data_IF_156810668747
#
_entry.id   IF_156810668747
#
_cell.length_a   1.000
_cell.length_b   1.000
_cell.length_c   1.000
_cell.angle_alpha   90.00
_cell.angle_beta   90.00
_cell.angle_gamma   90.00
#
_symmetry.space_group_name_H-M   'P 1'
#
loop_
_entity.id
_entity.type
_entity.pdbx_description
1 polymer ?
#
# COMPACT_ATOMS: atom_id res chain seq x y z
N UNK A 1 -21.02 5.92 -0.88
CA UNK A 1 -20.63 5.61 -2.11
C UNK A 1 -18.95 4.79 -1.49
N UNK A 2 -18.81 3.39 -1.87
CA UNK A 2 -17.67 2.91 -1.02
C UNK A 2 -16.61 3.36 -1.66
N UNK A 3 -15.37 4.14 -0.39
CA UNK A 3 -14.23 4.17 -0.84
C UNK A 3 -13.14 3.42 -0.66
N UNK A 4 -12.59 3.15 -1.68
CA UNK A 4 -11.22 2.50 -2.04
C UNK A 4 -10.47 3.47 -2.31
N UNK A 5 -8.91 2.61 -1.34
CA UNK A 5 -8.18 3.16 -1.57
C UNK A 5 -6.80 2.26 -2.68
N UNK A 6 -6.11 2.42 -3.40
CA UNK A 6 -5.04 2.24 -3.74
C UNK A 6 -3.64 2.27 -3.27
N UNK A 7 -2.81 1.56 -3.02
CA UNK A 7 -1.26 2.15 -2.64
C UNK A 7 -0.46 1.18 -2.89
N UNK A 8 0.68 1.86 -3.60
CA UNK A 8 1.82 1.08 -4.56
C UNK A 8 2.68 1.74 -3.17
N UNK A 9 3.48 0.51 -2.28
CA UNK A 9 4.34 1.73 -1.52
C UNK A 9 5.60 1.22 -1.82
N UNK A 10 6.52 2.85 -1.56
CA UNK A 10 7.80 2.91 -1.92
C UNK A 10 8.41 3.87 -1.37
N UNK A 11 9.88 3.43 -1.09
CA UNK A 11 10.25 4.29 0.09
C UNK A 11 10.57 5.46 -0.80
N UNK A 12 10.70 5.64 -1.83
CA UNK A 12 10.97 7.17 -2.90
C UNK A 12 10.03 7.70 -3.20
N UNK A 13 8.51 7.09 -3.73
CA UNK A 13 7.73 7.51 -4.18
C UNK A 13 6.41 6.61 -3.73
N UNK A 14 5.75 6.77 -2.93
CA UNK A 14 4.45 5.98 -2.64
C UNK A 14 3.21 6.55 -3.37
N UNK A 15 2.87 5.76 -4.32
CA UNK A 15 1.82 5.57 -5.22
C UNK A 15 0.41 5.81 -4.45
N UNK A 16 -0.48 6.63 -4.55
CA UNK A 16 -1.89 6.38 -4.02
C UNK A 16 -3.02 6.73 -5.36
N UNK A 17 -3.99 6.02 -4.94
CA UNK A 17 -5.65 6.47 -5.80
C UNK A 17 -6.08 6.34 -4.94
N UNK A 18 -7.55 6.88 -5.23
CA UNK A 18 -8.72 6.98 -4.85
C UNK A 18 -9.76 7.00 -6.05
N UNK A 19 -10.81 6.81 -6.19
CA UNK A 19 -11.55 7.60 -7.69
C UNK A 19 -11.82 8.73 -8.25
N UNK A 20 -11.22 9.14 -9.05
CA UNK A 20 -10.99 10.34 -9.34
C UNK A 20 -10.04 11.49 -9.49
N UNK A 21 -8.70 10.63 -8.91
CA UNK A 21 -7.18 11.15 -8.13
C UNK A 21 -6.64 10.43 -7.79
N UNK A 22 -5.28 10.95 -8.17
CA UNK A 22 -3.96 10.44 -8.00
C UNK A 22 -3.35 11.07 -7.07
N UNK A 23 -2.23 10.32 -6.18
CA UNK A 23 -1.31 11.03 -5.10
C UNK A 23 0.04 10.40 -4.83
N UNK A 24 1.12 11.23 -5.10
CA UNK A 24 2.53 10.62 -4.68
C UNK A 24 2.70 11.00 -3.18
N UNK A 25 3.17 10.28 -2.09
CA UNK A 25 4.07 10.64 -1.27
C UNK A 25 5.47 10.49 -1.54
N UNK A 26 6.19 11.67 -1.68
CA UNK A 26 7.62 11.58 -1.63
C UNK A 26 8.70 12.08 -0.91
N UNK A 27 8.93 11.33 -0.04
CA UNK A 27 9.75 11.94 1.17
C UNK A 27 10.93 12.73 0.37
N UNK A 28 11.99 13.45 1.67
CA UNK A 28 12.91 14.33 0.72
C UNK A 28 14.11 13.45 0.37
N UNK A 29 14.65 13.50 -0.92
CA UNK A 29 15.44 12.91 -1.30
C UNK A 29 17.12 13.35 0.01
N UNK A 30 17.71 11.94 0.28
CA UNK A 30 19.17 12.92 0.74
C UNK A 30 20.27 12.91 -0.27
N UNK A 31 20.33 14.37 0.01
CA UNK A 31 21.29 14.99 -1.16
C UNK A 31 22.96 14.46 -1.07
N UNK A 32 23.22 14.14 -2.14
CA UNK A 32 24.57 13.53 -2.27
C UNK A 32 25.42 14.22 -1.83
N UNK A 33 26.06 15.11 -0.81
CA UNK A 33 26.84 16.17 -0.27
C UNK A 33 27.47 15.40 0.72
N UNK A 34 26.81 14.25 1.48
CA UNK A 34 27.80 13.73 2.34
C UNK A 34 28.39 12.49 2.17
N UNK A 35 29.22 12.04 1.09
CA UNK A 35 29.51 10.83 0.62
C UNK A 35 31.22 11.28 1.11
N UNK A 36 31.07 11.67 2.62
CA UNK A 36 32.82 11.88 2.98
C UNK A 36 33.16 10.19 3.38
N UNK A 37 34.14 10.11 2.62
CA UNK A 37 34.45 7.92 2.43
C UNK A 37 34.96 7.71 3.45
N UNK A 38 35.06 8.43 5.02
CA UNK A 38 36.43 8.17 6.32
C UNK A 38 35.54 8.02 7.91
N UNK A 39 34.26 7.91 7.45
CA UNK A 39 33.85 7.58 8.65
C UNK A 39 32.71 7.01 8.73
N UNK A 40 32.46 5.04 8.73
CA UNK A 40 31.55 4.93 8.23
C UNK A 40 30.68 4.19 9.23
N UNK A 41 31.24 4.77 10.96
CA UNK A 41 29.93 4.93 11.85
C UNK A 41 29.11 6.02 11.88
N UNK A 42 29.24 7.09 12.03
CA UNK A 42 28.39 8.28 10.63
C UNK A 42 27.77 8.09 10.06
N UNK A 43 28.07 7.60 8.71
CA UNK A 43 27.12 6.96 7.64
C UNK A 43 26.23 5.97 7.78
N UNK A 44 26.61 4.89 9.36
CA UNK A 44 25.44 4.19 8.75
C UNK A 44 24.56 4.98 10.55
N UNK A 45 24.54 5.52 11.18
CA UNK A 45 23.84 6.72 12.09
C UNK A 45 22.54 7.46 10.97
N UNK A 46 23.40 8.38 9.93
CA UNK A 46 22.95 9.41 8.99
C UNK A 46 21.78 8.15 8.35
N UNK A 47 22.19 7.05 8.09
CA UNK A 47 21.36 6.52 7.28
C UNK A 47 19.98 5.97 7.94
N UNK A 48 20.28 5.50 9.19
CA UNK A 48 19.43 4.85 10.04
C UNK A 48 18.15 6.08 10.05
N UNK A 49 18.96 7.35 10.33
CA UNK A 49 18.00 8.60 10.82
C UNK A 49 17.28 9.06 9.15
N UNK A 50 18.30 9.00 8.12
CA UNK A 50 17.29 9.15 6.97
C UNK A 50 16.28 8.50 6.78
N UNK A 51 16.10 6.79 6.63
CA UNK A 51 15.46 6.02 6.89
C UNK A 51 14.16 5.83 7.78
N UNK A 52 14.30 6.43 8.85
CA UNK A 52 13.13 6.79 9.73
C UNK A 52 12.43 8.07 9.52
N UNK A 53 12.95 8.71 9.03
CA UNK A 53 12.41 10.20 8.57
C UNK A 53 11.43 10.15 7.06
N UNK A 54 12.27 9.53 6.26
CA UNK A 54 11.30 8.71 5.14
C UNK A 54 10.05 7.91 5.84
N UNK A 55 10.25 6.80 6.72
CA UNK A 55 9.40 5.99 7.12
C UNK A 55 8.19 7.04 7.82
N UNK A 56 8.71 7.87 8.19
CA UNK A 56 7.68 8.96 9.67
C UNK A 56 6.76 10.18 8.07
N UNK A 57 7.31 10.57 7.32
CA UNK A 57 6.96 11.15 6.28
C UNK A 57 5.89 10.29 5.08
N UNK A 58 6.25 9.22 5.05
CA UNK A 58 5.58 8.55 4.50
C UNK A 58 4.09 7.92 5.04
N UNK A 59 4.11 7.90 6.34
CA UNK A 59 2.97 7.41 7.10
C UNK A 59 1.87 8.49 7.42
N UNK A 60 2.82 9.89 8.02
CA UNK A 60 1.92 10.74 8.20
C UNK A 60 1.40 11.46 7.21
N UNK A 61 1.75 11.43 6.20
CA UNK A 61 1.01 11.99 5.15
C UNK A 61 -0.02 11.11 4.82
N UNK A 62 0.28 9.77 4.57
CA UNK A 62 -1.01 8.55 4.11
C UNK A 62 -1.72 8.84 5.00
N UNK A 63 -1.92 9.10 6.28
CA UNK A 63 -2.94 9.42 7.16
C UNK A 63 -3.81 10.14 6.94
N UNK A 64 -3.73 11.50 6.06
CA UNK A 64 -4.91 12.51 5.66
C UNK A 64 -5.47 11.42 4.43
N UNK A 65 -5.20 10.73 4.19
CA UNK A 65 -5.70 10.09 2.77
C UNK A 65 -6.84 8.62 3.54
N UNK A 66 -6.30 8.41 4.35
CA UNK A 66 -6.85 6.90 4.82
C UNK A 66 -8.93 7.29 5.60
N UNK A 67 -9.28 8.80 6.10
CA UNK A 67 -10.03 9.53 6.54
C UNK A 67 -11.35 8.33 5.95
N UNK A 68 -12.41 7.66 6.29
CA UNK A 68 -13.90 7.05 5.67
C UNK A 68 -13.24 6.68 4.67
N UNK A 69 -11.87 5.81 4.54
CA UNK A 69 -11.63 4.91 3.90
C UNK A 69 -12.50 3.28 4.36
N UNK A 70 -13.12 2.97 3.54
CA UNK A 70 -13.87 0.86 3.21
C UNK A 70 -13.13 0.05 3.15
N UNK A 71 -11.86 0.46 2.43
CA UNK A 71 -11.10 -0.99 1.71
C UNK A 71 -9.55 -0.24 1.53
N UNK A 72 -8.94 -0.86 1.62
CA UNK A 72 -7.20 -0.53 1.51
C UNK A 72 -6.98 -1.81 0.08
N UNK A 73 -6.17 -1.53 -1.28
CA UNK A 73 -6.02 -2.55 -2.08
C UNK A 73 -4.40 -2.01 -1.85
N UNK A 74 -3.16 -2.85 -0.78
CA UNK A 74 -2.03 -2.40 -1.30
C UNK A 74 -1.32 -3.33 -2.04
N UNK A 75 -0.18 -2.77 -2.94
CA UNK A 75 0.95 -3.51 -3.67
C UNK A 75 1.40 -4.71 -2.67
N UNK A 76 1.50 -6.21 -2.94
CA UNK A 76 2.54 -6.95 -1.49
C UNK A 76 4.37 -7.13 -2.28
N UNK A 77 4.71 -7.19 -1.20
CA UNK A 77 6.01 -7.36 -1.86
C UNK A 77 6.54 -8.71 -2.83
N UNK A 78 7.15 -8.40 -3.66
CA UNK A 78 7.84 -9.47 -4.76
C UNK A 78 8.56 -10.33 -3.89
N UNK A 79 8.46 -11.38 -4.19
CA UNK A 79 9.50 -11.81 -3.03
C UNK A 79 10.93 -12.10 -3.68
N UNK A 80 11.48 -11.83 -5.04
CA UNK A 80 12.70 -11.66 -5.44
C UNK A 80 13.00 -10.18 -5.61
N UNK A 81 12.99 -9.24 -4.90
CA UNK A 81 12.51 -8.11 -4.79
C UNK A 81 14.21 -7.84 -4.15
N UNK A 82 15.00 -7.42 -4.49
CA UNK A 82 16.39 -6.91 -4.38
C UNK A 82 16.18 -5.21 -3.00
N UNK A 83 15.73 -6.04 -1.90
CA UNK A 83 15.39 -5.52 -0.82
C UNK A 83 16.85 -5.16 0.00
N UNK A 84 17.91 -4.83 -0.39
CA UNK A 84 19.36 -5.13 0.40
C UNK A 84 19.08 -5.35 1.78
N UNK A 85 18.28 -4.28 2.81
CA UNK A 85 18.30 -3.70 3.79
C UNK A 85 16.79 -3.99 4.80
N UNK A 86 16.01 -5.00 3.93
CA UNK A 86 14.84 -5.09 4.27
C UNK A 86 13.66 -3.92 4.21
N UNK A 87 13.90 -2.57 3.92
CA UNK A 87 13.49 -1.62 4.64
C UNK A 87 11.88 -1.28 3.67
N UNK A 88 12.16 -1.88 2.33
CA UNK A 88 10.47 -1.77 1.53
C UNK A 88 9.88 -2.66 2.66
N UNK A 89 9.88 -4.03 2.91
CA UNK A 89 9.66 -5.22 3.98
C UNK A 89 9.29 -4.30 5.49
N UNK A 90 9.92 -3.65 5.73
CA UNK A 90 9.63 -2.49 7.26
C UNK A 90 8.48 -1.74 7.37
N UNK A 91 8.59 -1.41 5.83
CA UNK A 91 7.81 0.24 5.72
C UNK A 91 6.03 -1.08 5.20
N UNK A 92 5.96 -1.60 4.33
CA UNK A 92 5.39 -2.63 4.56
C UNK A 92 4.13 -2.94 5.48
N UNK A 93 5.07 -3.28 6.90
CA UNK A 93 4.61 -3.83 8.08
C UNK A 93 4.15 -2.77 8.94
N UNK A 94 4.86 -1.80 8.57
CA UNK A 94 4.01 -0.42 9.68
C UNK A 94 2.62 -0.09 9.13
N UNK A 95 2.63 0.05 7.44
CA UNK A 95 1.62 0.23 6.78
C UNK A 95 0.10 -0.53 7.11
N UNK A 96 0.68 -1.62 6.82
CA UNK A 96 -0.22 -3.03 7.61
C UNK A 96 -0.71 -2.99 9.11
N UNK A 97 0.36 -2.54 9.88
CA UNK A 97 -0.18 -2.17 11.23
C UNK A 97 -1.15 -1.06 11.70
N UNK A 98 -1.21 0.14 11.07
CA UNK A 98 -1.26 1.25 10.62
C UNK A 98 -3.14 0.81 10.42
N UNK A 99 -3.28 0.08 9.59
CA UNK A 99 -4.15 0.32 8.36
C UNK A 99 -4.85 -0.79 9.88
N UNK A 100 -4.23 -1.92 10.20
CA UNK A 100 -5.07 -2.94 11.17
C UNK A 100 -5.54 -1.43 12.83
N UNK A 101 -4.65 -1.01 12.86
CA UNK A 101 -5.01 -0.36 14.62
C UNK A 101 -6.42 0.82 14.10
N UNK A 102 -6.46 1.13 12.95
CA UNK A 102 -7.65 2.00 12.42
C UNK A 102 -8.66 1.21 12.45
N UNK A 103 -8.99 -0.44 12.36
CA UNK A 103 -9.93 -1.39 11.52
C UNK A 103 -10.11 -0.80 10.18
N UNK A 104 -9.13 -0.25 9.35
CA UNK A 104 -9.51 -0.51 8.27
C UNK A 104 -9.37 -1.75 7.32
N UNK A 105 -9.91 -2.67 6.76
CA UNK A 105 -9.94 -3.94 5.68
C UNK A 105 -8.77 -3.40 5.07
N UNK A 106 -7.90 -4.40 4.44
CA UNK A 106 -6.82 -4.39 3.58
C UNK A 106 -6.78 -5.28 2.92
N UNK A 107 -6.27 -5.56 1.39
CA UNK A 107 -5.74 -7.06 0.76
C UNK A 107 -4.28 -6.41 0.02
N UNK A 108 -3.42 -7.71 0.38
CA UNK A 108 -1.96 -7.43 -0.53
C UNK A 108 -2.35 -8.14 -1.73
N UNK A 109 -1.68 -7.79 -2.85
CA UNK A 109 -1.77 -7.77 -4.21
C UNK A 109 -0.60 -7.78 -4.82
N UNK A 110 -0.05 -9.53 -4.69
CA UNK A 110 1.28 -9.84 -5.73
C UNK A 110 1.18 -8.74 -7.09
N UNK A 111 2.48 -8.21 -7.08
CA UNK A 111 2.39 -7.40 -8.43
C UNK A 111 2.61 -7.70 -10.00
N UNK A 112 2.90 -9.68 -9.94
CA UNK A 112 2.14 -9.83 -11.13
C UNK A 112 0.17 -10.08 -11.38
N UNK A 113 0.06 -10.25 -9.89
CA UNK A 113 -1.77 -10.59 -10.11
C UNK A 113 -1.95 -8.90 -10.74
N UNK A 114 -1.56 -8.19 -9.77
CA UNK A 114 -1.96 -6.70 -10.64
C UNK A 114 -1.64 -6.40 -12.13
N UNK A 115 -0.53 -7.08 -12.65
CA UNK A 115 0.08 -6.63 -14.05
C UNK A 115 -1.21 -7.83 -15.00
N UNK A 116 -1.36 -8.31 -14.20
CA UNK A 116 -2.09 -9.38 -14.89
C UNK A 116 -4.14 -8.66 -14.82
N UNK A 117 -4.28 -8.19 -13.72
CA UNK A 117 -5.63 -7.69 -13.95
C UNK A 117 -5.53 -6.26 -14.97
N UNK A 118 -4.30 -5.60 -14.69
CA UNK A 118 -4.56 -4.52 -15.80
C UNK A 118 -4.00 -4.30 -17.38
N UNK A 119 -3.52 -5.77 -17.22
CA UNK A 119 -2.90 -5.54 -18.75
C UNK A 119 -3.27 -7.22 -19.60
N UNK A 120 -3.76 -8.16 -18.62
CA UNK A 120 -3.75 -9.77 -18.95
C UNK A 120 -2.75 -10.27 -19.08
N UNK A 121 -1.22 -9.82 -18.65
CA UNK A 121 -0.02 -10.22 -18.94
C UNK A 121 0.64 -10.19 -17.75
N UNK A 122 0.54 -11.13 -16.35
CA UNK A 122 1.67 -10.69 -15.56
C UNK A 122 3.13 -10.70 -15.36
N UNK A 123 3.38 -10.48 -16.87
CA UNK A 123 5.12 -10.44 -16.54
C UNK A 123 5.22 -9.13 -17.72
N UNK A 124 4.19 -8.20 -17.78
CA UNK A 124 4.18 -7.01 -18.31
C UNK A 124 5.19 -5.85 -17.75
N UNK A 125 5.26 -4.72 -18.77
CA UNK A 125 6.29 -3.97 -18.14
C UNK A 125 5.40 -2.52 -17.69
N UNK A 126 6.26 -1.88 -16.89
CA UNK A 126 5.51 -0.68 -16.53
C UNK A 126 4.75 0.15 -17.38
N UNK A 127 5.52 0.40 -18.61
CA UNK A 127 4.84 1.81 -19.57
C UNK A 127 4.00 0.68 -20.45
N UNK A 128 3.56 -0.40 -20.38
CA UNK A 128 2.10 -1.01 -20.46
C UNK A 128 0.92 -0.52 -19.70
N UNK A 129 1.87 -0.42 -18.66
CA UNK A 129 0.41 -0.85 -16.84
C UNK A 129 0.10 0.96 -17.03
N UNK A 130 1.17 1.71 -17.62
CA UNK A 130 0.61 3.13 -17.24
C UNK A 130 0.22 3.16 -18.77
N UNK A 131 0.06 3.17 -19.43
CA UNK A 131 -0.61 3.23 -20.77
C UNK A 131 -2.13 2.58 -20.74
N UNK A 132 -2.43 1.65 -20.11
CA UNK A 132 -3.68 1.11 -20.29
C UNK A 132 -4.75 2.04 -18.97
N UNK A 133 -3.82 2.37 -17.98
CA UNK A 133 -4.30 2.77 -16.97
C UNK A 133 -4.93 4.50 -17.28
N UNK A 134 -4.17 4.83 -18.38
CA UNK A 134 -4.41 6.38 -18.50
C UNK A 134 -6.04 6.19 -19.86
N UNK A 135 -5.59 4.85 -20.34
CA UNK A 135 -6.45 4.49 -21.83
C UNK A 135 -8.40 4.27 -20.69
N UNK A 136 -7.92 3.64 -19.33
CA UNK A 136 -9.16 3.27 -18.66
C UNK A 136 -9.72 4.60 -18.32
N UNK A 137 -8.94 5.17 -17.59
CA UNK A 137 -9.33 6.17 -16.67
C UNK A 137 -9.17 7.75 -17.02
N UNK A 138 -10.17 8.52 -17.68
CA UNK A 138 -9.89 9.86 -18.15
C UNK A 138 -9.32 10.73 -17.48
N UNK A 139 -9.86 10.65 -16.11
CA UNK A 139 -9.32 11.94 -14.77
C UNK A 139 -8.07 11.19 -14.43
N UNK A 140 -7.17 9.81 -15.07
CA UNK A 140 -5.69 9.72 -14.55
C UNK A 140 -4.70 10.63 -15.40
N UNK A 141 -4.27 11.67 -14.11
CA UNK A 141 -3.15 13.02 -14.75
C UNK A 141 -2.08 12.31 -14.23
N UNK A 142 -1.70 11.39 -13.26
CA UNK A 142 -0.46 10.83 -12.44
C UNK A 142 1.10 10.86 -13.15
N UNK A 143 1.34 11.38 -12.40
CA UNK A 143 2.78 11.72 -12.94
C UNK A 143 3.84 10.59 -12.79
N UNK A 144 3.84 9.35 -12.32
CA UNK A 144 4.05 8.49 -11.66
C UNK A 144 3.79 6.75 -11.99
N UNK A 145 4.42 6.00 -12.36
CA UNK A 145 4.27 4.44 -12.35
C UNK A 145 3.88 3.75 -10.94
N UNK A 146 4.00 4.79 -10.05
CA UNK A 146 3.71 4.15 -8.71
C UNK A 146 2.25 4.35 -8.84
N UNK A 147 1.68 5.52 -9.21
CA UNK A 147 0.62 6.55 -9.19
C UNK A 147 -0.83 5.24 -10.36
N UNK A 148 0.10 4.76 -11.12
CA UNK A 148 -0.57 4.15 -12.03
C UNK A 148 -1.02 2.53 -11.68
N UNK A 149 0.22 2.45 -11.02
CA UNK A 149 -0.45 0.97 -10.42
C UNK A 149 -1.28 0.72 -9.31
N UNK A 150 -1.09 2.19 -8.35
CA UNK A 150 -1.86 2.31 -7.46
C UNK A 150 -3.48 2.61 -8.00
N UNK A 151 -3.52 3.20 -8.92
CA UNK A 151 -4.80 3.26 -9.31
C UNK A 151 -5.73 2.09 -10.04
N UNK A 152 -4.40 0.73 -10.65
CA UNK A 152 -5.06 -0.31 -10.59
C UNK A 152 -5.44 -1.32 -9.72
N UNK A 153 -5.03 -1.02 -8.41
CA UNK A 153 -4.67 -1.59 -7.12
C UNK A 153 -6.36 -1.10 -6.50
N UNK A 154 -6.81 0.12 -6.88
CA UNK A 154 -8.21 0.61 -6.72
C UNK A 154 -9.05 0.77 -7.18
N UNK A 155 -8.96 0.16 -8.55
CA UNK A 155 -9.43 -1.05 -10.01
C UNK A 155 -10.44 -1.99 -9.16
N UNK A 156 -9.05 -2.76 -8.70
CA UNK A 156 -8.93 -4.23 -8.10
C UNK A 156 -10.10 -4.22 -6.89
N UNK A 157 -9.87 -3.37 -5.98
CA UNK A 157 -10.69 -3.25 -4.94
C UNK A 157 -12.49 -3.23 -4.99
N UNK A 158 -12.78 -2.00 -6.35
CA UNK A 158 -13.53 -1.23 -6.42
C UNK A 158 -14.92 -2.40 -7.40
N UNK A 159 -13.60 -3.14 -8.04
CA UNK A 159 -14.13 -4.92 -9.16
C UNK A 159 -14.71 -5.88 -7.79
N UNK A 160 -13.75 -6.04 -6.81
CA UNK A 160 -13.85 -7.09 -5.41
C UNK A 160 -15.40 -6.78 -4.58
N UNK A 161 -15.84 -5.35 -4.53
CA UNK A 161 -16.93 -4.57 -4.12
C UNK A 161 -18.16 -4.82 -4.64
N UNK A 162 -18.17 -5.26 -6.24
CA UNK A 162 -19.52 -5.47 -7.48
C UNK A 162 -20.14 -4.25 -7.77
N UNK A 163 -18.78 -3.14 -7.42
CA UNK A 163 -18.66 -1.92 -8.06
C UNK A 163 -17.64 -1.83 -8.99
N UNK A 164 -17.63 -2.44 -10.03
CA UNK A 164 -16.28 -2.30 -11.03
C UNK A 164 -16.54 -0.82 -11.84
N UNK A 165 -15.58 -0.37 -12.12
CA UNK A 165 -14.97 1.02 -12.92
C UNK A 165 -15.38 0.81 -13.90
N UNK A 166 -15.62 -0.09 -14.86
CA UNK A 166 -16.16 -0.35 -16.41
C UNK A 166 -16.24 -2.19 -16.45
N UNK A 167 -16.81 -2.70 -17.62
CA UNK A 167 -17.01 -4.20 -17.88
C UNK A 167 -15.47 -5.11 -17.60
N UNK A 168 -16.01 -6.18 -16.95
CA UNK A 168 -14.71 -6.97 -16.08
C UNK A 168 -14.55 -7.78 -17.65
N UNK A 169 -13.25 -7.67 -18.26
CA UNK A 169 -12.63 -8.70 -18.82
C UNK A 169 -12.54 -10.02 -18.26
N UNK A 170 -12.17 -11.64 -18.76
CA UNK A 170 -11.92 -12.75 -18.22
C UNK A 170 -10.65 -12.62 -17.11
N UNK A 171 -10.20 -12.15 -17.84
CA UNK A 171 -8.25 -12.17 -17.01
C UNK A 171 -8.20 -11.29 -15.89
N UNK A 172 -9.20 -10.66 -15.54
CA UNK A 172 -9.88 -9.72 -14.59
C UNK A 172 -10.05 -10.53 -13.54
N UNK A 173 -11.40 -11.28 -13.75
CA UNK A 173 -12.37 -11.91 -12.97
C UNK A 173 -10.71 -13.08 -11.93
N UNK A 174 -9.99 -13.56 -13.32
CA UNK A 174 -9.33 -14.72 -13.12
C UNK A 174 -7.91 -13.79 -11.96
N UNK A 175 -7.67 -12.65 -12.02
CA UNK A 175 -6.48 -12.27 -11.05
C UNK A 175 -7.67 -11.76 -10.07
N UNK A 176 -8.40 -11.30 -9.61
CA UNK A 176 -9.10 -11.18 -8.72
C UNK A 176 -9.54 -11.95 -7.71
N UNK A 177 -9.63 -13.61 -8.57
CA UNK A 177 -9.48 -15.13 -7.53
C UNK A 177 -8.55 -15.37 -6.76
N UNK A 178 -7.11 -14.38 -7.32
CA UNK A 178 -5.58 -15.11 -6.69
C UNK A 178 -5.66 -13.95 -5.37
N UNK A 179 -6.38 -13.13 -5.08
CA UNK A 179 -6.52 -12.43 -4.22
C UNK A 179 -7.04 -12.61 -2.72
N UNK A 180 -6.32 -12.93 -1.57
CA UNK A 180 -6.98 -13.19 -0.48
C UNK A 180 -7.96 -11.55 0.07
N UNK A 181 -8.83 -11.70 -0.16
CA UNK A 181 -9.73 -10.42 0.37
C UNK A 181 -9.87 -10.44 1.98
N UNK A 182 -9.89 -9.52 2.46
CA UNK A 182 -10.61 -9.59 4.12
C UNK A 182 -12.29 -9.21 3.78
N UNK A 183 -12.34 -10.04 5.29
CA UNK A 183 -14.02 -10.05 5.66
C UNK A 183 -14.20 -8.54 5.68
N UNK A 184 -15.12 -7.63 5.25
CA UNK A 184 -15.75 -6.52 5.33
C UNK A 184 -16.88 -6.66 6.38
N UNK A 185 -16.41 -5.47 7.36
CA UNK A 185 -17.89 -5.27 8.30
C UNK A 185 -18.86 -4.69 8.01
N UNK A 186 -19.91 -5.63 8.09
CA UNK A 186 -20.92 -5.30 8.07
C UNK A 186 -21.59 -4.30 8.21
N UNK A 187 -22.25 -3.37 7.30
CA UNK A 187 -22.92 -1.50 7.83
C UNK A 187 -23.48 -1.68 9.05
N UNK A 188 -23.91 -2.50 9.64
CA UNK A 188 -24.90 -2.67 11.18
C UNK A 188 -24.54 -3.00 12.57
N UNK A 189 -22.93 -2.97 12.63
CA UNK A 189 -22.37 -3.27 13.84
C UNK A 189 -21.50 -2.73 14.26
N UNK A 190 -20.84 -1.47 14.08
CA UNK A 190 -19.92 -0.39 14.54
C UNK A 190 -19.88 0.25 15.57
N UNK A 191 -20.21 0.08 16.68
CA UNK A 191 -20.23 1.18 17.52
C UNK A 191 -18.86 1.94 17.73
N UNK A 192 -19.24 3.05 17.51
CA UNK A 192 -18.03 4.22 17.57
C UNK A 192 -17.34 4.13 19.33
N UNK A 193 -16.78 2.65 19.64
CA UNK A 193 -16.07 2.82 20.86
C UNK A 193 -15.51 3.41 21.32
N UNK A 194 -15.71 4.82 22.08
CA UNK A 194 -15.08 5.69 22.88
C UNK A 194 -13.42 4.97 22.75
N UNK A 195 -12.61 5.67 22.62
CA UNK A 195 -10.84 5.31 22.43
C UNK A 195 -10.16 4.69 23.79
N UNK A 196 -11.17 4.76 24.53
CA UNK A 196 -10.51 4.35 26.17
C UNK A 196 -10.58 2.94 26.11
N UNK A 197 -11.60 2.70 24.89
CA UNK A 197 -11.93 0.83 25.06
C UNK A 197 -10.82 0.00 24.26
N UNK A 198 -9.95 1.06 23.40
CA UNK A 198 -8.98 0.73 22.44
C UNK A 198 -7.66 0.04 23.45
N UNK A 199 -7.51 0.51 24.56
CA UNK A 199 -6.45 0.43 25.72
C UNK A 199 -6.77 -0.67 26.55
N UNK A 200 -7.92 -1.25 26.50
CA UNK A 200 -8.17 -2.54 27.36
C UNK A 200 -8.49 -3.38 26.82
N UNK A 201 -8.30 -3.46 25.62
CA UNK A 201 -8.09 -4.74 24.37
C UNK A 201 -6.84 -5.13 24.16
N UNK A 202 -5.42 -4.74 24.96
CA UNK A 202 -4.39 -5.11 25.29
C UNK A 202 -4.71 -6.86 25.74
N UNK A 203 -4.69 -7.68 24.42
CA UNK A 203 -4.43 -8.90 24.71
C UNK A 203 -3.08 -9.39 24.96
N UNK A 204 -2.53 -9.75 26.35
CA UNK A 204 -1.21 -9.89 26.74
C UNK A 204 -1.45 -11.46 26.83
N UNK A 205 -0.62 -11.75 25.40
CA UNK A 205 -0.27 -12.83 24.96
C UNK A 205 0.80 -13.65 25.76
N UNK A 206 0.88 -14.11 27.12
CA UNK A 206 1.38 -15.15 27.82
C UNK A 206 2.71 -15.49 27.12
N UNK A 207 4.14 -15.33 27.64
CA UNK A 207 4.96 -15.64 26.68
C UNK A 207 5.20 -16.98 27.35
N UNK A 208 5.68 -18.02 26.00
CA UNK A 208 5.65 -19.07 26.83
C UNK A 208 7.15 -19.45 27.77
N UNK A 209 5.77 -20.30 28.96
CA UNK A 209 6.96 -20.62 29.94
C UNK A 209 8.44 -21.09 29.20
N UNK A 210 9.42 -20.50 30.07
CA UNK A 210 10.53 -21.24 29.69
C UNK A 210 11.17 -22.64 30.14
N UNK A 211 11.32 -23.48 28.86
CA UNK A 211 11.77 -24.80 28.60
C UNK A 211 13.06 -24.63 29.60
N UNK A 212 12.86 -24.86 30.81
CA UNK A 212 14.29 -25.70 31.66
C UNK A 212 14.92 -26.56 31.48
#
# INVERSE_FOLDING_TARGET
MTKVLGIDPSLTSTGLAGRGWTATIKPAHRSRVHRDRDDDSNDARLRTAYNHQRITTITSQLDDYLTGVDLVVMEGLAYDAHDTDRQLAGLSWILRDRLFRRAIPYALVPPSTLKQFVTGNGAAGKDLMWSLVTDWFDWFDGDTHDEADAAGLMAMGHAHLGAPLGPLMEHQVTALGKVVWPELPTPAAVPFGDERSLRDRVVTVPLPAEVA
#
